data_IF_887040305026
#
_entry.id   IF_887040305026
#
_cell.length_a   1.000
_cell.length_b   1.000
_cell.length_c   1.000
_cell.angle_alpha   90.00
_cell.angle_beta   90.00
_cell.angle_gamma   90.00
#
_symmetry.space_group_name_H-M   'P 1'
#
loop_
_entity.id
_entity.type
_entity.pdbx_description
1 polymer ?
#
# COMPACT_ATOMS: atom_id res chain seq x y z
N UNK A 1 9.14 -11.31 7.09
CA UNK A 1 8.02 -10.77 6.04
C UNK A 1 8.12 -11.62 4.68
N UNK A 2 7.40 -12.65 4.21
CA UNK A 2 7.91 -12.97 2.73
C UNK A 2 7.31 -11.93 1.63
N UNK A 3 8.48 -11.94 1.32
CA UNK A 3 8.11 -10.82 -0.01
C UNK A 3 7.00 -11.27 -1.21
N UNK A 4 7.04 -12.52 -1.37
CA UNK A 4 6.23 -13.55 -2.47
C UNK A 4 4.87 -13.49 -1.57
N UNK A 5 4.64 -14.05 -0.85
CA UNK A 5 3.22 -13.57 0.09
C UNK A 5 2.54 -12.60 -0.27
N UNK A 6 3.09 -11.35 0.35
CA UNK A 6 2.79 -10.45 0.07
C UNK A 6 1.97 -9.61 -1.43
N UNK A 7 3.01 -10.10 -2.41
CA UNK A 7 2.69 -10.03 -3.69
C UNK A 7 1.32 -10.90 -3.92
N UNK A 8 1.33 -12.04 -3.96
CA UNK A 8 0.26 -13.11 -3.98
C UNK A 8 -0.75 -12.70 -3.35
N UNK A 9 -1.03 -12.00 -1.67
CA UNK A 9 -2.36 -11.63 -1.43
C UNK A 9 -2.69 -10.65 -2.47
N UNK A 10 -2.10 -9.49 -2.00
CA UNK A 10 -2.09 -8.22 -2.67
C UNK A 10 -2.33 -8.45 -4.23
N UNK A 11 -1.99 -9.02 -5.28
CA UNK A 11 -2.36 -8.88 -6.42
C UNK A 11 -3.47 -9.99 -6.62
N UNK A 12 -4.23 -10.82 -5.71
CA UNK A 12 -5.62 -11.43 -5.67
C UNK A 12 -6.51 -10.59 -5.04
N UNK A 13 -6.20 -9.23 -4.69
CA UNK A 13 -7.26 -8.07 -3.86
C UNK A 13 -7.44 -6.89 -4.97
N UNK A 14 -8.91 -6.95 -5.40
CA UNK A 14 -9.32 -5.60 -5.67
C UNK A 14 -8.56 -4.31 -4.64
N UNK A 15 -8.42 -3.13 -5.23
CA UNK A 15 -8.25 -1.91 -4.60
C UNK A 15 -9.06 -1.68 -3.26
N UNK A 16 -10.31 -1.69 -3.69
CA UNK A 16 -11.15 -1.53 -2.25
C UNK A 16 -10.89 -2.54 -1.45
N UNK A 17 -10.66 -4.05 -1.42
CA UNK A 17 -10.53 -5.03 -0.38
C UNK A 17 -9.24 -4.86 0.11
N UNK A 18 -8.21 -4.19 -0.89
CA UNK A 18 -6.95 -3.93 -0.10
C UNK A 18 -6.85 -2.33 0.76
N UNK A 19 -7.63 -1.84 0.61
CA UNK A 19 -7.92 -0.64 1.55
C UNK A 19 -8.99 -0.89 2.59
N UNK A 20 -9.81 -2.11 2.67
CA UNK A 20 -10.55 -2.60 3.81
C UNK A 20 -9.35 -3.55 5.03
N UNK A 21 -8.46 -3.70 4.35
CA UNK A 21 -7.01 -4.69 4.89
C UNK A 21 -6.40 -3.84 5.67
N UNK A 22 -5.97 -2.73 4.62
CA UNK A 22 -5.14 -1.68 5.03
C UNK A 22 -5.82 -0.66 6.88
N UNK A 23 -7.33 -0.66 6.75
CA UNK A 23 -7.99 -0.15 7.26
C UNK A 23 -7.91 -1.17 8.96
N UNK A 24 -8.54 -2.65 8.53
CA UNK A 24 -8.23 -3.39 9.31
C UNK A 24 -6.90 -3.89 10.11
N UNK A 25 -6.22 -3.51 9.39
CA UNK A 25 -4.36 -4.22 9.58
C UNK A 25 -3.94 -2.81 10.54
N UNK A 26 -4.34 -1.48 10.50
CA UNK A 26 -4.05 -0.65 10.99
C UNK A 26 -5.19 -0.54 12.35
N UNK A 27 -6.08 -0.78 12.21
CA UNK A 27 -6.95 -1.10 13.66
C UNK A 27 -6.66 -2.09 14.48
N UNK A 28 -6.04 -3.38 13.85
CA UNK A 28 -5.57 -4.56 14.98
C UNK A 28 -4.05 -4.35 15.50
N UNK A 29 -3.05 -3.75 14.66
CA UNK A 29 -1.78 -3.63 15.16
C UNK A 29 -1.25 -2.30 15.45
N UNK A 30 -2.03 -1.16 14.89
CA UNK A 30 -1.72 0.13 15.55
C UNK A 30 -0.59 1.34 14.52
N UNK A 31 -0.67 0.52 13.64
CA UNK A 31 1.00 0.77 12.88
C UNK A 31 0.25 0.67 11.45
N UNK A 32 1.02 1.16 10.71
CA UNK A 32 0.66 1.72 9.06
C UNK A 32 1.09 0.45 8.32
N UNK A 33 0.09 0.05 7.85
CA UNK A 33 0.26 -1.23 6.69
C UNK A 33 1.33 -0.59 5.24
N UNK A 34 1.38 0.55 4.93
CA UNK A 34 2.19 1.22 4.17
C UNK A 34 4.07 1.72 4.71
N UNK A 35 4.16 1.48 6.07
CA UNK A 35 4.91 1.81 6.86
C UNK A 35 6.23 0.44 6.72
N UNK A 36 5.03 -0.92 7.03
CA UNK A 36 5.70 -1.94 7.55
C UNK A 36 6.13 -2.65 6.11
N UNK A 37 4.85 -2.11 4.63
CA UNK A 37 5.75 -2.86 3.84
C UNK A 37 6.68 -2.16 3.05
N UNK A 38 6.97 -1.04 3.23
CA UNK A 38 7.93 -0.09 3.07
C UNK A 38 9.19 -1.27 3.86
N UNK A 39 9.75 -1.25 4.98
CA UNK A 39 10.81 -1.85 5.89
C UNK A 39 10.63 -3.00 5.44
N UNK A 40 9.93 -3.57 4.87
CA UNK A 40 9.92 -5.32 4.60
C UNK A 40 9.95 -5.61 2.70
N UNK A 41 9.62 -5.26 2.12
CA UNK A 41 10.27 -4.97 0.94
C UNK A 41 11.55 -4.32 0.60
N UNK A 42 12.07 -4.97 -0.57
CA UNK A 42 13.51 -4.44 -1.90
C UNK A 42 12.75 -3.38 -2.26
N UNK A 43 13.58 -2.29 -2.79
CA UNK A 43 13.68 -1.02 -3.19
C UNK A 43 11.96 -0.99 -4.71
N UNK A 44 12.53 -1.76 -5.91
CA UNK A 44 11.63 -2.03 -6.55
C UNK A 44 10.03 -2.44 -6.60
N UNK A 45 10.17 -3.35 -5.78
CA UNK A 45 8.79 -4.30 -5.39
C UNK A 45 7.95 -3.65 -4.06
N UNK A 46 8.67 -2.71 -3.26
CA UNK A 46 8.35 -1.04 -2.49
C UNK A 46 7.18 -0.45 -3.45
N UNK A 47 7.84 0.10 -4.33
CA UNK A 47 7.50 0.89 -5.02
C UNK A 47 5.98 0.62 -5.64
N UNK A 48 6.07 -0.30 -6.15
CA UNK A 48 5.08 -0.99 -6.98
C UNK A 48 3.49 -1.26 -5.98
N UNK A 49 4.46 -2.04 -4.91
CA UNK A 49 3.17 -2.30 -3.69
C UNK A 49 2.34 -1.30 -3.26
N UNK A 50 3.24 0.05 -3.00
CA UNK A 50 2.66 1.48 -2.37
C UNK A 50 2.11 1.65 -3.33
N UNK A 51 2.29 1.34 -4.39
CA UNK A 51 1.30 2.30 -5.43
C UNK A 51 0.32 1.46 -5.67
N UNK A 52 -0.10 -0.02 -5.18
CA UNK A 52 -1.23 -0.76 -5.22
C UNK A 52 -2.04 -0.90 -4.15
N UNK A 53 -1.31 0.12 -3.00
CA UNK A 53 -2.18 0.21 -2.04
C UNK A 53 -2.78 1.44 -1.37
N UNK A 54 -2.18 2.55 -2.69
CA UNK A 54 -2.43 3.85 -2.35
C UNK A 54 -4.05 3.78 -2.74
N UNK A 55 -5.24 4.45 -2.15
CA UNK A 55 -6.20 4.49 -2.74
C UNK A 55 -6.38 5.88 -4.20
N UNK A 56 -7.20 5.70 -5.12
CA UNK A 56 -7.57 6.86 -6.36
C UNK A 56 -6.91 7.99 -5.52
N UNK A 57 -7.76 8.22 -4.92
CA UNK A 57 -8.38 9.92 -3.87
C UNK A 57 -6.75 10.06 -3.17
N UNK A 58 -6.15 8.95 -2.39
CA UNK A 58 -4.43 9.70 -2.23
C UNK A 58 -3.55 9.65 -3.63
N UNK A 59 -3.67 8.79 -4.57
CA UNK A 59 -3.20 8.82 -5.06
C UNK A 59 -3.25 10.28 -6.06
N UNK A 60 -4.27 10.57 -6.49
CA UNK A 60 -4.50 11.74 -6.99
C UNK A 60 -4.51 13.37 -6.08
N UNK A 61 -4.70 13.09 -4.86
CA UNK A 61 -4.26 14.28 -4.28
C UNK A 61 -2.30 13.94 -3.80
N UNK A 62 -1.80 13.02 -4.23
CA UNK A 62 0.02 13.16 -4.35
C UNK A 62 0.17 13.54 -5.93
N UNK A 63 -0.79 13.19 -6.78
CA UNK A 63 -0.26 14.10 -8.35
C UNK A 63 -0.52 15.55 -8.38
N UNK A 64 -1.60 15.95 -7.29
CA UNK A 64 -2.41 17.54 -7.79
C UNK A 64 -1.22 17.99 -6.22
N UNK A 65 -0.77 17.77 -5.43
CA UNK A 65 0.90 18.01 -4.72
C UNK A 65 1.67 18.50 -5.94
N UNK A 66 2.01 17.41 -6.26
CA UNK A 66 3.27 17.47 -6.70
C UNK A 66 3.49 18.36 -8.27
N UNK A 67 1.67 18.38 -8.98
CA UNK A 67 1.76 19.57 -10.19
C UNK A 67 1.63 20.84 -9.54
N UNK A 68 1.31 20.91 -8.40
CA UNK A 68 1.35 22.26 -7.92
C UNK A 68 2.16 22.67 -7.35
N UNK A 69 3.74 22.15 -7.57
CA UNK A 69 4.83 22.89 -6.95
C UNK A 69 5.67 23.29 -7.86
#
# INVERSE_FOLDING_TARGET
>A
LDEHTIIDILTKRSNAQRQDIAFAFEKKTKRNLEEILDYALSDHLRSVILALMKTPAKYDAGEIKGAVK
#
